data_IF_386457242153
#
_entry.id   IF_386457242153
#
_cell.length_a   1.000
_cell.length_b   1.000
_cell.length_c   1.000
_cell.angle_alpha   90.00
_cell.angle_beta   90.00
_cell.angle_gamma   90.00
#
_symmetry.space_group_name_H-M   'P 1'
#
loop_
_entity.id
_entity.type
_entity.pdbx_description
1 polymer ?
#
# COMPACT_ATOMS: atom_id res chain seq x y z
N UNK A 1 -17.91 2.81 0.15
CA UNK A 1 -17.96 1.26 0.38
C UNK A 1 -18.05 0.83 1.59
N UNK A 2 -16.96 1.13 2.25
CA UNK A 2 -17.00 0.58 3.76
C UNK A 2 -17.80 1.21 4.60
N UNK A 3 -17.85 2.37 4.73
CA UNK A 3 -18.83 3.43 5.55
C UNK A 3 -20.27 2.92 4.92
N UNK A 4 -21.00 2.46 4.08
CA UNK A 4 -22.00 2.22 4.06
C UNK A 4 -22.76 0.77 4.28
N UNK A 5 -21.70 -0.32 4.13
CA UNK A 5 -21.35 -1.35 4.74
C UNK A 5 -21.50 -1.70 6.38
N UNK A 6 -20.59 -0.33 7.52
CA UNK A 6 -20.56 -0.25 8.85
C UNK A 6 -21.93 0.38 8.82
N UNK A 7 -22.65 1.47 8.28
CA UNK A 7 -24.33 1.58 8.21
C UNK A 7 -25.27 0.56 8.28
N UNK A 8 -25.22 -0.40 7.59
CA UNK A 8 -25.84 -1.64 7.62
C UNK A 8 -25.71 -2.98 8.24
N UNK A 9 -24.57 -2.17 9.24
CA UNK A 9 -24.42 -3.61 10.07
C UNK A 9 -25.94 -3.44 11.64
N UNK A 10 -25.97 -4.82 11.75
CA UNK A 10 -27.14 -4.57 12.72
C UNK A 10 -26.68 -6.37 13.73
N UNK A 11 -26.56 -5.87 14.81
CA UNK A 11 -26.45 -7.27 15.75
C UNK A 11 -27.44 -8.36 15.59
N UNK A 12 -28.48 -8.21 14.73
CA UNK A 12 -29.99 -8.69 14.58
C UNK A 12 -29.96 -9.38 13.78
N UNK A 13 -29.36 -8.89 12.55
CA UNK A 13 -28.94 -9.21 10.85
C UNK A 13 -27.70 -9.38 10.73
N UNK A 14 -26.74 -10.05 11.42
CA UNK A 14 -25.42 -9.61 10.78
C UNK A 14 -25.12 -10.29 9.24
N UNK A 15 -26.04 -11.06 8.80
CA UNK A 15 -25.62 -11.65 7.38
C UNK A 15 -25.40 -10.13 6.39
N UNK A 16 -26.32 -9.48 7.02
CA UNK A 16 -26.10 -7.73 5.88
C UNK A 16 -25.27 -7.12 5.84
N UNK A 17 -24.10 -7.60 6.07
CA UNK A 17 -23.34 -6.39 6.31
C UNK A 17 -21.87 -7.39 6.27
N UNK A 18 -20.95 -6.66 5.73
CA UNK A 18 -19.55 -7.46 5.28
C UNK A 18 -18.85 -7.86 6.83
N UNK A 19 -19.41 -6.96 8.08
CA UNK A 19 -18.62 -7.06 9.26
C UNK A 19 -18.94 -8.17 10.04
N UNK A 20 -18.07 -8.36 11.22
CA UNK A 20 -18.56 -9.17 12.72
C UNK A 20 -17.97 -8.46 13.77
N UNK A 21 -18.79 -8.60 14.94
CA UNK A 21 -17.90 -7.85 16.44
C UNK A 21 -16.78 -8.13 16.10
N UNK A 22 -15.65 -7.44 16.77
CA UNK A 22 -14.00 -8.02 17.19
C UNK A 22 -14.20 -8.08 18.65
N UNK A 23 -12.89 -8.42 19.15
CA UNK A 23 -12.41 -8.71 20.34
C UNK A 23 -12.99 -7.18 21.44
N UNK A 24 -13.02 -6.00 20.78
CA UNK A 24 -11.86 -4.64 21.04
C UNK A 24 -13.54 -4.14 20.91
N UNK A 25 -14.70 -4.08 21.04
CA UNK A 25 -16.02 -3.28 20.71
C UNK A 25 -15.60 -2.53 19.40
N UNK A 26 -14.80 -3.36 18.45
CA UNK A 26 -14.61 -2.49 17.40
C UNK A 26 -15.46 -4.07 16.16
N UNK A 27 -15.92 -3.29 15.15
CA UNK A 27 -15.61 -4.34 14.03
C UNK A 27 -14.52 -4.51 13.05
N UNK A 28 -14.40 -6.54 12.72
CA UNK A 28 -13.66 -6.55 11.70
C UNK A 28 -14.42 -7.09 10.52
N UNK A 29 -13.81 -7.24 9.28
CA UNK A 29 -14.19 -7.96 8.34
C UNK A 29 -14.34 -9.46 8.42
N UNK A 30 -15.67 -9.97 7.99
CA UNK A 30 -16.29 -11.57 7.66
C UNK A 30 -14.77 -12.32 7.34
N UNK A 31 -14.79 -13.36 8.34
CA UNK A 31 -13.82 -14.52 7.11
C UNK A 31 -13.84 -14.91 6.20
N UNK A 32 -13.17 -15.30 5.03
CA UNK A 32 -13.43 -15.35 3.84
C UNK A 32 -13.61 -14.09 3.02
N UNK A 33 -14.12 -12.58 3.35
CA UNK A 33 -13.66 -11.84 2.72
C UNK A 33 -12.74 -11.20 2.57
N UNK A 34 -11.63 -10.92 1.02
CA UNK A 34 -11.27 -9.78 0.54
C UNK A 34 -11.29 -9.18 -0.14
N UNK A 35 -10.28 -8.12 0.05
CA UNK A 35 -9.81 -7.23 -0.98
C UNK A 35 -8.84 -7.31 -1.63
N UNK A 36 -9.22 -6.59 -3.12
CA UNK A 36 -7.72 -6.35 -4.07
C UNK A 36 -8.11 -5.64 -5.10
N UNK A 37 -6.45 -5.17 -5.37
CA UNK A 37 -6.76 -3.52 -5.89
C UNK A 37 -6.07 -4.06 -7.48
N UNK A 38 -6.54 -3.75 -8.54
CA UNK A 38 -6.37 -3.97 -9.47
C UNK A 38 -5.83 -2.41 -10.17
N UNK A 39 -4.66 -2.04 -11.10
CA UNK A 39 -4.02 -0.78 -11.47
C UNK A 39 -3.55 -1.67 -12.79
N UNK A 40 -3.83 -0.70 -14.00
CA UNK A 40 -3.93 -0.81 -14.98
C UNK A 40 -1.98 -0.58 -15.35
N UNK A 41 -1.20 0.06 -14.53
CA UNK A 41 -0.30 -0.17 -14.91
C UNK A 41 0.89 0.17 -13.32
N UNK A 42 2.22 0.06 -13.27
CA UNK A 42 3.09 -0.04 -11.98
C UNK A 42 2.38 1.54 -11.52
N UNK A 43 2.08 1.44 -9.99
CA UNK A 43 1.99 2.56 -9.33
C UNK A 43 3.29 3.44 -9.22
N UNK A 44 3.17 5.04 -9.70
CA UNK A 44 3.78 5.99 -9.84
C UNK A 44 4.91 5.89 -8.38
N UNK A 45 6.18 6.21 -8.58
CA UNK A 45 6.88 6.13 -7.51
C UNK A 45 8.06 4.99 -7.42
N UNK A 46 8.46 4.64 -6.71
CA UNK A 46 8.96 3.45 -6.08
C UNK A 46 8.89 2.10 -7.50
N UNK A 47 7.86 1.54 -7.25
CA UNK A 47 6.98 0.65 -8.12
C UNK A 47 7.59 0.71 -9.22
N UNK A 48 7.60 2.03 -10.35
CA UNK A 48 7.98 2.11 -11.34
C UNK A 48 9.30 2.28 -11.59
N UNK A 49 10.21 2.26 -10.94
CA UNK A 49 11.43 2.74 -10.70
C UNK A 49 12.12 1.32 -11.13
N UNK A 50 12.38 0.73 -12.77
CA UNK A 50 13.27 0.00 -13.16
C UNK A 50 13.10 -0.54 -14.67
N UNK A 51 13.91 -0.86 -15.13
CA UNK A 51 13.98 -0.93 -16.77
C UNK A 51 13.38 -2.32 -16.94
N UNK A 52 12.47 -1.74 -18.16
CA UNK A 52 11.75 -3.02 -18.36
C UNK A 52 12.88 -4.12 -19.27
N UNK A 53 13.69 -3.87 -19.71
CA UNK A 53 14.85 -4.64 -20.25
C UNK A 53 15.57 -5.85 -19.09
N UNK A 54 15.43 -5.35 -17.93
CA UNK A 54 15.84 -5.93 -16.68
C UNK A 54 14.95 -7.84 -16.50
N UNK A 55 15.49 -8.42 -16.72
CA UNK A 55 15.31 -10.07 -16.46
C UNK A 55 14.80 -10.32 -14.71
N UNK A 56 13.87 -10.51 -14.80
CA UNK A 56 13.32 -11.05 -13.45
C UNK A 56 13.96 -12.18 -13.51
N UNK A 57 14.76 -12.64 -11.96
CA UNK A 57 14.66 -14.70 -12.21
C UNK A 57 13.71 -15.05 -12.29
N UNK A 58 13.72 -15.92 -13.00
CA UNK A 58 12.57 -17.02 -13.15
C UNK A 58 11.90 -17.18 -11.45
N UNK A 59 10.74 -17.02 -11.30
CA UNK A 59 10.36 -17.31 -9.76
C UNK A 59 9.21 -18.41 -10.31
N UNK A 60 9.44 -19.87 -9.10
CA UNK A 60 8.89 -20.87 -9.47
C UNK A 60 7.38 -20.49 -9.86
N UNK A 61 6.89 -21.40 -10.95
CA UNK A 61 5.48 -21.61 -11.04
C UNK A 61 4.73 -21.95 -9.25
N UNK A 62 4.10 -21.01 -8.96
CA UNK A 62 3.21 -21.47 -7.03
C UNK A 62 3.79 -20.78 -6.47
N UNK A 63 5.40 -20.17 -6.34
CA UNK A 63 5.94 -19.63 -6.01
C UNK A 63 5.20 -18.13 -5.22
N UNK A 64 4.55 -17.93 -4.20
CA UNK A 64 4.27 -16.82 -3.67
C UNK A 64 4.87 -16.31 -2.68
N UNK A 65 5.94 -16.24 -2.27
CA UNK A 65 6.62 -15.51 -1.80
C UNK A 65 7.35 -14.16 -2.43
N UNK A 66 7.58 -12.98 -1.50
CA UNK A 66 8.11 -12.01 -2.06
C UNK A 66 9.85 -12.00 -2.37
N UNK A 67 10.13 -11.43 -3.33
CA UNK A 67 11.73 -11.75 -3.67
C UNK A 67 12.16 -9.97 -4.20
N UNK A 68 12.07 -9.13 -3.03
CA UNK A 68 12.23 -7.86 -3.73
C UNK A 68 13.50 -7.65 -4.02
N UNK A 69 13.37 -6.73 -5.18
CA UNK A 69 14.90 -6.46 -5.83
C UNK A 69 15.30 -4.80 -5.26
N UNK A 70 16.45 -4.84 -4.83
CA UNK A 70 17.15 -3.79 -4.75
C UNK A 70 18.24 -3.34 -5.47
N UNK A 71 18.24 -2.70 -6.72
CA UNK A 71 19.83 -2.65 -8.15
C UNK A 71 20.58 -1.40 -7.27
N UNK A 72 20.12 -0.77 -6.66
CA UNK A 72 21.03 0.68 -6.41
C UNK A 72 20.08 2.16 -5.50
N UNK A 73 20.67 2.75 -4.99
CA UNK A 73 20.21 3.23 -3.97
C UNK A 73 19.72 3.96 -3.81
N UNK A 74 18.76 4.44 -4.80
CA UNK A 74 17.82 4.83 -5.12
C UNK A 74 16.77 4.61 -5.12
N UNK A 75 16.38 3.50 -5.05
CA UNK A 75 15.07 2.49 -4.87
C UNK A 75 14.69 2.05 -3.51
N UNK A 76 13.64 2.04 -3.21
CA UNK A 76 13.37 2.04 -1.87
C UNK A 76 12.83 3.48 -1.34
N UNK A 77 13.19 4.68 -1.30
CA UNK A 77 13.21 5.85 -1.02
C UNK A 77 11.96 6.06 -1.25
N UNK A 78 10.96 7.01 -0.37
CA UNK A 78 9.99 7.87 -0.65
C UNK A 78 10.31 8.75 -1.72
N UNK A 79 8.97 9.32 -2.15
CA UNK A 79 8.69 9.46 -3.53
C UNK A 79 7.51 10.99 -3.64
N UNK A 80 7.57 11.92 -4.18
CA UNK A 80 6.28 12.91 -5.03
C UNK A 80 6.42 13.40 -6.12
N UNK A 81 5.06 13.59 -6.15
CA UNK A 81 4.54 13.64 -7.38
C UNK A 81 5.16 15.29 -7.69
N UNK A 82 5.49 14.93 -8.96
CA UNK A 82 6.03 16.44 -9.63
C UNK A 82 4.88 17.03 -10.08
N UNK A 83 4.36 18.63 -9.90
CA UNK A 83 3.62 19.35 -9.71
C UNK A 83 3.52 19.44 -11.89
N UNK A 84 2.01 19.45 -12.07
CA UNK A 84 2.29 19.42 -13.86
C UNK A 84 2.84 18.14 -14.47
N UNK A 85 2.90 17.08 -13.97
CA UNK A 85 4.41 16.36 -14.60
C UNK A 85 3.25 14.20 -13.95
N UNK A 86 3.23 13.52 -14.92
CA UNK A 86 3.56 12.00 -14.38
C UNK A 86 4.10 11.39 -13.50
N UNK A 87 5.70 12.16 -13.51
CA UNK A 87 6.85 11.74 -12.88
C UNK A 87 6.48 11.91 -11.16
N UNK A 88 7.79 11.16 -10.92
CA UNK A 88 7.86 11.35 -9.49
C UNK A 88 9.41 11.85 -9.61
N UNK A 89 9.90 12.76 -7.63
CA UNK A 89 11.03 12.87 -7.57
C UNK A 89 11.83 11.94 -5.95
N UNK A 90 12.31 11.62 -5.49
CA UNK A 90 12.79 11.38 -4.35
C UNK A 90 12.48 12.57 -3.50
N UNK A 91 11.90 12.10 -1.98
CA UNK A 91 12.34 13.24 -0.88
C UNK A 91 13.58 13.18 -0.36
N UNK A 92 13.87 14.73 -0.08
CA UNK A 92 15.55 14.85 0.40
C UNK A 92 15.40 15.01 2.26
N UNK A 93 15.96 14.46 3.02
CA UNK A 93 16.26 15.09 4.14
C UNK A 93 16.01 16.66 4.81
N UNK A 94 16.13 17.56 4.13
CA UNK A 94 16.30 18.92 4.02
C UNK A 94 15.28 19.55 3.61
N UNK A 95 14.18 18.87 3.44
CA UNK A 95 13.07 19.48 2.61
C UNK A 95 12.05 19.94 3.58
N UNK A 96 11.53 20.89 3.05
CA UNK A 96 10.89 22.47 4.50
C UNK A 96 9.84 21.34 4.27
N UNK A 97 8.84 21.21 5.53
CA UNK A 97 7.57 20.97 5.38
C UNK A 97 6.78 22.10 5.24
N UNK A 98 5.86 21.87 3.95
CA UNK A 98 4.94 22.59 3.10
C UNK A 98 3.92 23.36 4.24
N UNK A 99 4.20 24.91 4.54
CA UNK A 99 3.23 25.68 4.82
C UNK A 99 2.34 25.84 4.19
N UNK A 100 0.89 26.13 4.57
CA UNK A 100 -0.28 26.28 3.59
C UNK A 100 0.04 28.15 2.62
N UNK A 101 0.48 28.98 3.55
CA UNK A 101 0.58 29.94 2.91
C UNK A 101 2.23 29.59 1.82
N UNK A 102 2.95 29.03 2.12
CA UNK A 102 3.94 28.78 1.23
C UNK A 102 3.22 27.84 -0.19
N UNK A 103 2.71 27.26 -0.22
CA UNK A 103 1.67 27.09 -1.56
C UNK A 103 0.59 27.72 -2.09
N UNK A 104 0.50 28.52 -0.97
CA UNK A 104 -0.20 29.89 -1.87
C UNK A 104 0.57 30.39 -2.58
N UNK A 105 2.00 30.86 -2.15
CA UNK A 105 2.39 31.71 -3.03
C UNK A 105 3.65 31.26 -3.89
N UNK A 106 3.21 29.72 -4.33
CA UNK A 106 3.72 28.95 -5.19
C UNK A 106 5.27 27.98 -4.70
N UNK A 107 5.31 27.57 -3.56
CA UNK A 107 5.70 26.70 -3.18
C UNK A 107 5.26 25.40 -3.46
N UNK A 108 5.82 24.29 -4.09
CA UNK A 108 5.63 22.79 -4.45
C UNK A 108 4.79 22.20 -3.66
N UNK A 109 3.67 21.98 -4.02
CA UNK A 109 2.78 20.98 -3.13
C UNK A 109 3.22 19.74 -3.41
N UNK A 110 4.13 19.17 -2.24
CA UNK A 110 3.94 17.68 -2.28
C UNK A 110 3.50 16.98 -2.13
N UNK A 111 2.85 16.20 -3.04
CA UNK A 111 2.07 14.65 -2.74
C UNK A 111 2.59 13.51 -3.19
N UNK A 112 2.54 12.37 -1.99
CA UNK A 112 3.03 10.98 -2.14
C UNK A 112 2.69 10.25 -3.41
N UNK A 113 3.65 9.82 -3.46
CA UNK A 113 3.58 8.71 -4.72
C UNK A 113 2.72 7.41 -4.79
N UNK A 114 2.00 6.97 -5.45
CA UNK A 114 1.45 5.89 -5.17
C UNK A 114 1.50 4.51 -4.80
N UNK A 115 3.29 4.19 -5.02
CA UNK A 115 3.47 3.16 -4.46
C UNK A 115 3.71 3.64 -2.93
N UNK A 116 3.96 4.96 -2.40
CA UNK A 116 4.34 4.94 -1.14
C UNK A 116 2.81 5.13 -0.26
N UNK A 117 2.09 5.73 -1.24
CA UNK A 117 0.39 5.86 -0.43
C UNK A 117 -0.21 3.82 -0.22
N UNK A 118 0.05 3.34 -1.02
CA UNK A 118 -0.37 1.58 -1.15
C UNK A 118 0.74 0.92 0.03
N UNK A 119 2.05 1.23 0.34
CA UNK A 119 2.49 0.82 1.01
C UNK A 119 1.73 1.12 2.45
N UNK A 120 1.71 2.54 3.16
CA UNK A 120 1.05 2.97 3.79
C UNK A 120 -0.49 2.15 4.44
N UNK A 121 -0.98 1.75 3.15
CA UNK A 121 -2.15 1.26 3.33
C UNK A 121 -1.66 -0.70 4.15
N UNK A 122 -0.56 -1.43 3.32
CA UNK A 122 -0.38 -2.31 3.89
C UNK A 122 0.50 -1.68 5.53
N UNK A 123 0.08 -0.94 5.86
CA UNK A 123 0.55 -0.64 7.54
C UNK A 123 -0.41 -0.30 8.30
N UNK A 124 -1.40 0.42 7.82
CA UNK A 124 -2.23 0.86 8.62
C UNK A 124 -3.56 1.10 7.85
N UNK A 125 -3.71 0.23 7.21
CA UNK A 125 -4.92 -0.17 6.05
C UNK A 125 -5.76 0.93 5.31
N UNK A 126 -6.80 -0.27 5.10
CA UNK A 126 -7.55 1.04 3.58
C UNK A 126 -8.20 1.93 4.50
N UNK A 127 -8.60 1.71 5.49
CA UNK A 127 -9.77 2.57 6.02
C UNK A 127 -9.81 3.64 6.83
N UNK A 128 -8.29 4.12 6.45
CA UNK A 128 -7.90 5.54 7.21
C UNK A 128 -8.03 5.45 8.69
N UNK A 129 -8.36 7.20 9.20
CA UNK A 129 -8.28 7.51 10.45
C UNK A 129 -9.52 6.86 11.34
N UNK A 130 -10.81 7.82 10.79
CA UNK A 130 -11.95 8.12 10.88
C UNK A 130 -12.57 6.69 10.79
N UNK A 131 -12.00 5.58 9.88
CA UNK A 131 -12.83 4.46 10.55
C UNK A 131 -12.06 3.67 11.31
N UNK A 132 -11.01 3.60 11.79
CA UNK A 132 -9.97 2.70 12.54
C UNK A 132 -10.66 2.78 14.25
N UNK A 133 -12.12 4.10 14.40
CA UNK A 133 -12.54 4.08 15.73
C UNK A 133 -13.60 3.09 15.74
N UNK A 134 -13.98 2.35 14.23
CA UNK A 134 -15.20 1.55 14.15
C UNK A 134 -15.01 0.22 13.67
N UNK A 135 -13.64 0.06 13.42
CA UNK A 135 -13.51 -0.97 12.58
C UNK A 135 -12.13 -1.39 12.74
N UNK A 136 -11.22 -2.91 12.76
CA UNK A 136 -10.36 -3.09 12.49
C UNK A 136 -9.41 -2.53 11.32
N UNK A 137 -7.91 -2.69 11.05
CA UNK A 137 -7.48 -2.31 9.91
C UNK A 137 -7.83 -3.49 8.84
N UNK A 138 -8.57 -2.54 7.53
CA UNK A 138 -8.52 -4.05 5.93
C UNK A 138 -7.70 -4.00 5.38
N UNK A 139 -6.93 -4.71 5.14
CA UNK A 139 -5.74 -5.05 4.01
C UNK A 139 -5.86 -5.43 3.10
N UNK A 140 -4.86 -5.21 2.01
CA UNK A 140 -5.01 -5.53 0.36
C UNK A 140 -4.57 -6.96 0.64
N UNK A 141 -5.31 -8.00 -0.09
CA UNK A 141 -4.82 -9.62 -0.02
C UNK A 141 -4.15 -9.52 -1.55
N UNK A 142 -4.55 -9.02 -2.57
CA UNK A 142 -3.42 -8.75 -3.55
C UNK A 142 -3.48 -7.28 -3.95
N UNK A 143 -2.41 -7.01 -5.06
CA UNK A 143 -2.26 -6.76 -5.59
C UNK A 143 -1.72 -6.69 -7.20
N UNK A 144 -2.92 -6.69 -8.22
CA UNK A 144 -2.90 -6.93 -9.56
C UNK A 144 -2.05 -5.87 -10.44
N UNK A 145 -1.06 -6.02 -11.42
CA UNK A 145 -1.14 -4.81 -12.41
C UNK A 145 -1.22 -5.62 -13.55
N UNK A 146 -1.60 -4.60 -14.73
CA UNK A 146 -2.00 -4.64 -15.98
C UNK A 146 -0.98 -4.80 -17.19
N UNK A 147 0.06 -3.65 -16.71
CA UNK A 147 1.46 -3.44 -17.27
C UNK A 147 2.19 -3.01 -16.63
N UNK A 148 3.77 -2.85 -16.92
CA UNK A 148 4.92 -2.72 -16.16
C UNK A 148 5.22 -3.55 -15.11
N UNK A 149 4.73 -4.95 -15.01
CA UNK A 149 4.75 -5.83 -14.16
C UNK A 149 6.16 -5.98 -13.35
N UNK A 150 6.81 -5.91 -12.57
CA UNK A 150 8.09 -6.78 -11.96
C UNK A 150 7.62 -7.21 -10.84
N UNK A 151 7.65 -8.17 -10.06
CA UNK A 151 7.64 -9.08 -9.06
C UNK A 151 8.05 -8.62 -8.02
N UNK A 152 9.78 -7.91 -8.32
CA UNK A 152 10.27 -7.72 -7.25
C UNK A 152 10.34 -6.11 -7.11
N UNK A 153 10.34 -5.18 -8.14
CA UNK A 153 10.17 -4.50 -8.04
C UNK A 153 8.62 -3.67 -7.12
N UNK A 154 8.09 -4.66 -7.48
CA UNK A 154 6.21 -3.62 -6.70
C UNK A 154 6.79 -4.27 -5.33
N UNK A 155 6.86 -5.67 -5.03
CA UNK A 155 7.07 -6.29 -3.71
C UNK A 155 7.55 -4.85 -2.40
N UNK A 156 8.85 -4.78 -3.05
CA UNK A 156 9.72 -3.90 -2.83
C UNK A 156 8.74 -2.68 -2.25
N UNK A 157 8.16 -2.03 -3.42
CA UNK A 157 7.92 -0.71 -3.72
C UNK A 157 6.21 -1.01 -2.85
N UNK A 158 5.44 -1.93 -2.54
CA UNK A 158 4.53 -2.12 -1.72
C UNK A 158 4.37 -2.52 0.08
N UNK A 159 5.69 -3.48 0.00
CA UNK A 159 5.73 -3.84 1.66
C UNK A 159 6.75 -3.85 1.34
N UNK A 160 7.99 -4.66 1.03
CA UNK A 160 9.00 -5.30 1.60
C UNK A 160 9.76 -4.14 1.86
N UNK A 161 10.14 -3.45 1.27
CA UNK A 161 11.16 -2.01 1.94
C UNK A 161 10.91 -2.06 3.42
N UNK A 162 9.81 -2.13 3.92
CA UNK A 162 10.02 -1.68 5.27
C UNK A 162 10.21 -2.49 6.06
N UNK A 163 10.67 -3.92 5.73
CA UNK A 163 11.46 -5.58 6.26
C UNK A 163 12.94 -5.19 6.20
N UNK A 164 13.24 -4.74 5.40
CA UNK A 164 14.64 -4.44 5.04
C UNK A 164 15.94 -4.76 5.74
N UNK A 165 15.55 -3.74 7.11
CA UNK A 165 16.66 -4.21 7.95
C UNK A 165 16.02 -4.74 9.15
N UNK A 166 15.41 -5.70 8.99
CA UNK A 166 14.69 -6.92 9.89
C UNK A 166 13.07 -6.82 10.11
N UNK A 167 12.91 -7.21 11.41
CA UNK A 167 11.48 -7.71 11.77
C UNK A 167 11.28 -6.25 12.87
N UNK A 168 12.28 -5.48 13.32
CA UNK A 168 11.62 -4.58 14.42
C UNK A 168 10.69 -3.43 14.06
N UNK A 169 10.46 -3.20 13.05
CA UNK A 169 9.11 -2.59 12.93
C UNK A 169 8.02 -2.99 12.82
N UNK A 170 8.04 -3.96 12.37
CA UNK A 170 6.58 -5.14 12.51
C UNK A 170 6.93 -5.26 14.07
N UNK A 171 7.65 -5.76 15.21
CA UNK A 171 7.47 -5.42 16.33
C UNK A 171 7.14 -4.06 17.00
N UNK A 172 7.06 -3.05 16.27
CA UNK A 172 6.90 -1.90 17.50
C UNK A 172 5.58 -1.58 16.64
N UNK A 173 4.84 -1.89 15.72
CA UNK A 173 3.44 -1.71 15.29
C UNK A 173 1.91 -2.02 17.00
N UNK A 174 1.63 -1.48 16.89
CA UNK A 174 0.13 -1.96 17.98
C UNK A 174 -0.65 -2.36 17.69
N UNK A 175 -1.45 -3.63 18.13
CA UNK A 175 -2.25 -4.28 18.18
C UNK A 175 -3.52 -3.38 17.52
N UNK A 176 -4.14 -3.68 16.54
CA UNK A 176 -4.24 -4.67 15.47
C UNK A 176 -3.30 -4.81 14.20
N UNK A 177 -2.40 -3.60 14.33
CA UNK A 177 -1.91 -3.47 12.91
C UNK A 177 -0.35 -4.34 12.88
N UNK A 178 -0.44 -4.64 11.50
CA UNK A 178 0.58 -5.36 10.99
C UNK A 178 0.98 -4.91 9.21
N UNK A 179 2.57 -5.07 9.21
CA UNK A 179 2.80 -4.99 7.43
C UNK A 179 2.38 -6.00 7.17
N UNK A 180 1.20 -5.79 5.95
CA UNK A 180 0.56 -7.18 5.82
C UNK A 180 1.46 -7.19 4.10
N UNK A 181 1.86 -8.22 3.77
CA UNK A 181 2.96 -8.57 2.76
C UNK A 181 1.62 -9.16 1.12
N UNK A 182 0.61 -7.95 0.24
CA UNK A 182 -0.25 -8.65 -0.34
C UNK A 182 0.44 -9.66 -1.85
N UNK A 183 -0.55 -10.17 -1.83
CA UNK A 183 0.33 -11.06 -2.84
C UNK A 183 0.08 -10.35 -4.70
N UNK A 184 1.20 -10.31 -4.94
CA UNK A 184 1.93 -9.39 -6.04
C UNK A 184 1.62 -10.24 -7.15
N UNK A 185 0.80 -9.62 -8.30
CA UNK A 185 1.11 -10.01 -9.47
C UNK A 185 0.78 -9.22 -10.15
N UNK A 186 0.84 -9.84 -12.18
CA UNK A 186 0.02 -9.34 -13.42
C UNK A 186 -1.29 -10.06 -13.81
N UNK A 187 -1.75 -8.99 -14.55
CA UNK A 187 -3.39 -9.83 -15.28
C UNK A 187 -2.35 -10.35 -16.11
N UNK A 188 -2.72 -11.72 -16.37
CA UNK A 188 -2.23 -12.55 -17.06
C UNK A 188 -2.62 -11.98 -18.30
N UNK A 189 -1.60 -11.95 -20.34
CA UNK A 189 -2.25 -12.04 -21.12
C UNK A 189 -2.09 -13.19 -21.69
#
# INVERSE_FOLDING_TARGET
FLYSELLKYDPASPADSLFTPAQDNRLQIKPGITFHLYISTAPCGDGALFDKSCSEPPTKEGDESHHPLFENMKQGKLRTKVENGEGTIPVESSDIVPTWDGIQHGERLRTMSCSDKILRWNVLGLQGALLSHFIHPVYLSSVTLGYLYSHGHLARAVCCRMSRDGEEFQKGLPYPYTLNHPQVTTSGV
#
